data_IF_708847639924
#
_entry.id   IF_708847639924
#
_cell.length_a   1.000
_cell.length_b   1.000
_cell.length_c   1.000
_cell.angle_alpha   90.00
_cell.angle_beta   90.00
_cell.angle_gamma   90.00
#
_symmetry.space_group_name_H-M   'P 1'
#
loop_
_entity.id
_entity.type
_entity.pdbx_description
1 polymer ?
#
# COMPACT_ATOMS: atom_id res chain seq x y z
N UNK A 1 -46.45 11.62 29.32
CA UNK A 1 -46.82 10.45 29.59
C UNK A 1 -46.59 9.83 27.89
N UNK A 2 -45.46 8.99 27.54
CA UNK A 2 -45.06 8.64 26.70
C UNK A 2 -46.31 7.17 26.00
N UNK A 3 -46.57 7.02 25.55
CA UNK A 3 -47.59 5.80 24.79
C UNK A 3 -46.84 4.65 24.60
N UNK A 4 -46.64 3.82 25.23
CA UNK A 4 -45.64 2.96 24.65
C UNK A 4 -46.39 2.32 23.47
N UNK A 5 -45.72 2.48 22.57
CA UNK A 5 -46.67 0.89 21.28
C UNK A 5 -46.67 -0.33 21.83
N UNK A 6 -47.43 -1.13 21.90
CA UNK A 6 -47.17 -1.93 21.85
C UNK A 6 -46.75 -2.61 20.49
N UNK A 7 -45.52 -3.86 20.70
CA UNK A 7 -45.06 -3.98 19.09
C UNK A 7 -45.87 -5.10 18.73
N UNK A 8 -46.36 -4.74 17.93
CA UNK A 8 -47.41 -5.65 17.05
C UNK A 8 -46.28 -7.41 16.35
N UNK A 9 -47.25 -8.49 16.51
CA UNK A 9 -46.46 -9.58 16.05
C UNK A 9 -45.90 -9.49 14.58
N UNK A 10 -46.51 -8.51 14.08
CA UNK A 10 -46.04 -8.06 12.54
C UNK A 10 -45.08 -7.13 12.55
N UNK A 11 -44.34 -6.37 13.62
CA UNK A 11 -43.41 -5.33 13.53
C UNK A 11 -42.23 -6.73 14.67
N UNK A 12 -42.55 -7.77 15.03
CA UNK A 12 -41.59 -8.57 15.66
C UNK A 12 -41.19 -9.15 14.39
N UNK A 13 -42.11 -10.10 13.48
CA UNK A 13 -41.66 -10.49 12.09
C UNK A 13 -40.79 -9.76 11.35
N UNK A 14 -41.24 -8.38 11.25
CA UNK A 14 -40.67 -7.86 9.92
C UNK A 14 -39.26 -7.48 10.63
N UNK A 15 -38.91 -7.26 11.59
CA UNK A 15 -37.26 -6.77 12.84
C UNK A 15 -36.92 -8.40 12.52
N UNK A 16 -37.71 -9.09 12.76
CA UNK A 16 -36.54 -10.59 12.98
C UNK A 16 -36.29 -10.87 10.91
N UNK A 17 -37.22 -10.88 10.34
CA UNK A 17 -36.70 -10.91 8.71
C UNK A 17 -35.68 -10.22 8.41
N UNK A 18 -35.56 -8.51 8.82
CA UNK A 18 -34.48 -7.58 8.65
C UNK A 18 -33.60 -7.97 8.85
N UNK A 19 -33.12 -8.75 10.44
CA UNK A 19 -31.46 -8.88 11.01
C UNK A 19 -31.61 -10.32 10.44
N UNK A 20 -32.75 -10.96 9.70
CA UNK A 20 -32.08 -12.34 8.80
C UNK A 20 -31.50 -11.86 7.83
N UNK A 21 -31.74 -11.58 6.89
CA UNK A 21 -31.42 -10.56 5.55
C UNK A 21 -30.15 -10.32 5.91
N UNK A 22 -30.48 -8.84 6.88
CA UNK A 22 -28.77 -8.63 7.41
C UNK A 22 -27.83 -9.46 7.14
N UNK A 23 -28.21 -10.41 8.18
CA UNK A 23 -26.88 -11.62 8.13
C UNK A 23 -26.56 -12.47 7.22
N UNK A 24 -27.50 -12.49 6.45
CA UNK A 24 -27.28 -13.56 4.75
C UNK A 24 -26.65 -12.25 4.29
N UNK A 25 -26.83 -11.39 4.10
CA UNK A 25 -25.55 -10.03 3.47
C UNK A 25 -24.60 -9.77 4.23
N UNK A 26 -24.27 -10.04 5.31
CA UNK A 26 -22.94 -9.92 5.53
C UNK A 26 -22.40 -11.23 5.38
N UNK A 27 -22.83 -12.01 5.69
CA UNK A 27 -22.34 -13.32 5.15
C UNK A 27 -21.37 -13.57 3.97
N UNK A 28 -22.88 -13.03 2.85
CA UNK A 28 -22.33 -13.32 1.48
C UNK A 28 -21.04 -12.51 0.99
N UNK A 29 -21.30 -11.19 1.77
CA UNK A 29 -20.03 -10.05 1.30
C UNK A 29 -18.49 -10.57 2.24
N UNK A 30 -18.62 -11.33 3.46
CA UNK A 30 -18.00 -11.87 3.75
C UNK A 30 -17.26 -12.75 2.92
N UNK A 31 -17.83 -13.69 2.58
CA UNK A 31 -17.61 -15.10 1.49
C UNK A 31 -17.08 -14.18 0.46
N UNK A 32 -17.53 -13.24 0.04
CA UNK A 32 -16.96 -12.41 -1.73
C UNK A 32 -16.19 -11.52 -1.35
N UNK A 33 -15.70 -11.38 -0.19
CA UNK A 33 -14.73 -10.53 0.22
C UNK A 33 -13.30 -10.23 -0.85
N UNK A 34 -12.59 -11.28 -1.13
CA UNK A 34 -11.61 -11.10 -2.28
C UNK A 34 -12.12 -10.94 -3.06
N UNK A 35 -13.20 -11.16 -4.23
CA UNK A 35 -13.96 -10.37 -5.11
C UNK A 35 -14.08 -9.31 -5.01
N UNK A 36 -14.40 -8.66 -3.58
CA UNK A 36 -14.60 -7.03 -3.70
C UNK A 36 -13.43 -6.38 -3.61
N UNK A 37 -12.10 -6.90 -2.63
CA UNK A 37 -11.12 -6.33 -2.74
C UNK A 37 -10.70 -6.19 -3.79
N UNK A 38 -10.54 -7.16 -4.82
CA UNK A 38 -9.74 -6.89 -6.17
C UNK A 38 -10.78 -6.11 -6.95
N UNK A 39 -11.91 -5.79 -6.98
CA UNK A 39 -13.22 -4.67 -7.51
C UNK A 39 -12.49 -3.21 -7.11
N UNK A 40 -12.11 -3.39 -6.14
CA UNK A 40 -11.69 -2.14 -5.17
C UNK A 40 -10.48 -1.47 -6.06
N UNK A 41 -9.44 -3.12 -5.92
CA UNK A 41 -7.97 -2.99 -6.58
C UNK A 41 -8.42 -2.27 -8.29
N UNK A 42 -9.18 -2.69 -8.87
CA UNK A 42 -9.76 -2.51 -10.09
C UNK A 42 -9.86 -0.97 -10.26
N UNK A 43 -10.76 -0.78 -9.45
CA UNK A 43 -11.61 1.02 -9.80
C UNK A 43 -10.01 1.69 -9.18
N UNK A 44 -9.31 1.26 -8.33
CA UNK A 44 -8.04 2.45 -7.90
C UNK A 44 -7.32 2.42 -8.91
N UNK A 45 -6.65 1.33 -9.48
CA UNK A 45 -5.86 1.51 -10.45
C UNK A 45 -6.90 1.80 -12.09
N UNK A 46 -7.69 2.21 -12.28
CA UNK A 46 -8.14 2.60 -13.01
C UNK A 46 -8.25 4.26 -13.00
N UNK A 47 -8.69 4.41 -11.66
CA UNK A 47 -8.68 6.10 -11.01
C UNK A 47 -7.16 6.61 -11.62
N UNK A 48 -6.41 5.52 -11.05
CA UNK A 48 -4.78 6.20 -11.57
C UNK A 48 -4.05 5.84 -12.58
N UNK A 49 -4.65 5.15 -13.75
CA UNK A 49 -4.57 5.06 -15.12
C UNK A 49 -5.03 5.75 -16.05
N UNK A 50 -6.23 6.60 -15.33
CA UNK A 50 -7.01 7.55 -16.34
C UNK A 50 -6.48 8.88 -16.41
N UNK A 51 -5.89 9.32 -16.00
CA UNK A 51 -4.90 10.60 -16.19
C UNK A 51 -3.88 10.00 -17.69
N UNK A 52 -3.38 9.23 -17.70
CA UNK A 52 -2.17 8.50 -18.57
C UNK A 52 -3.22 8.04 -20.14
N UNK A 53 -4.43 7.73 -19.70
CA UNK A 53 -5.25 7.69 -20.75
C UNK A 53 -5.78 9.01 -21.58
N UNK A 54 -6.39 9.85 -20.39
CA UNK A 54 -6.38 11.10 -20.87
C UNK A 54 -5.31 11.89 -22.01
N UNK A 55 -3.83 11.61 -21.29
CA UNK A 55 -2.79 12.25 -22.08
C UNK A 55 -2.76 11.63 -23.42
N UNK A 56 -2.67 10.47 -23.14
CA UNK A 56 -2.92 9.36 -24.65
C UNK A 56 -3.96 9.87 -25.66
N UNK A 57 -4.70 10.02 -25.21
CA UNK A 57 -6.60 10.25 -26.28
C UNK A 57 -6.21 12.11 -26.55
N UNK A 58 -5.60 12.97 -25.91
CA UNK A 58 -4.76 14.24 -26.25
C UNK A 58 -3.87 14.40 -27.44
N UNK A 59 -3.06 12.56 -27.49
CA UNK A 59 -2.21 12.54 -28.57
C UNK A 59 -2.83 11.78 -29.85
N UNK A 60 -4.05 11.58 -29.76
CA UNK A 60 -4.94 11.34 -31.08
C UNK A 60 -5.38 9.66 -30.39
N UNK A 61 -4.77 9.25 -29.57
CA UNK A 61 -4.74 7.80 -29.17
C UNK A 61 -6.24 7.63 -28.33
N UNK A 62 -7.57 6.58 -29.51
CA UNK A 62 -9.08 6.10 -29.03
C UNK A 62 -8.61 5.82 -27.32
N UNK A 63 -9.40 5.82 -26.56
CA UNK A 63 -9.61 5.14 -25.34
C UNK A 63 -9.62 4.23 -25.12
N UNK A 64 -10.34 3.80 -26.23
CA UNK A 64 -10.82 2.24 -26.18
C UNK A 64 -9.72 1.69 -26.51
N UNK A 65 -7.99 1.96 -27.00
CA UNK A 65 -6.66 1.12 -27.89
C UNK A 65 -5.81 1.46 -26.39
N UNK A 66 -5.80 3.26 -26.03
CA UNK A 66 -4.68 3.48 -25.15
C UNK A 66 -5.19 2.68 -23.41
N UNK A 67 -5.94 2.52 -23.28
CA UNK A 67 -6.24 2.21 -22.14
C UNK A 67 -5.57 0.50 -22.13
N UNK A 68 -6.19 -0.77 -22.75
CA UNK A 68 -5.51 -1.36 -22.61
C UNK A 68 -4.09 -1.73 -23.24
N UNK A 69 -3.57 -0.94 -24.54
CA UNK A 69 -1.83 -0.16 -24.52
C UNK A 69 -1.08 -0.30 -22.40
N UNK A 70 -1.79 0.67 -22.17
CA UNK A 70 -1.57 1.12 -20.91
C UNK A 70 -1.14 0.39 -20.12
N UNK A 71 -2.35 -0.95 -19.79
CA UNK A 71 -2.63 -1.77 -18.47
C UNK A 71 -1.76 -3.04 -19.13
N UNK A 72 -1.53 -3.54 -20.18
CA UNK A 72 -1.45 -4.35 -20.34
C UNK A 72 0.15 -4.00 -20.68
N UNK A 73 0.93 -2.68 -21.17
CA UNK A 73 2.07 -2.58 -21.12
C UNK A 73 2.50 -2.36 -19.75
N UNK A 74 2.25 -1.80 -18.84
CA UNK A 74 2.34 -2.07 -17.64
C UNK A 74 2.14 -3.78 -16.73
N UNK A 75 1.82 -4.15 -16.63
CA UNK A 75 1.88 -5.89 -16.98
C UNK A 75 2.59 -6.45 -17.21
N UNK A 76 3.02 -5.93 -18.74
CA UNK A 76 4.33 -6.84 -19.43
C UNK A 76 5.44 -6.18 -18.96
N UNK A 77 5.60 -5.02 -18.77
CA UNK A 77 6.71 -3.93 -18.21
C UNK A 77 7.12 -4.96 -16.79
N UNK A 78 5.98 -5.10 -16.29
CA UNK A 78 6.24 -5.58 -14.30
C UNK A 78 6.93 -7.12 -14.52
N UNK A 79 5.87 -7.66 -15.46
CA UNK A 79 6.25 -9.46 -15.91
C UNK A 79 8.09 -9.53 -16.57
N UNK A 80 8.02 -8.98 -17.66
CA UNK A 80 9.37 -8.47 -18.17
C UNK A 80 10.70 -8.34 -16.55
N UNK A 81 10.38 -6.89 -16.13
CA UNK A 81 11.10 -6.97 -15.08
C UNK A 81 11.49 -8.42 -13.61
N UNK A 82 10.27 -8.92 -13.39
CA UNK A 82 10.32 -10.28 -12.75
C UNK A 82 10.94 -11.17 -13.64
N UNK A 83 10.68 -11.76 -14.92
CA UNK A 83 11.55 -13.01 -15.59
C UNK A 83 13.21 -12.38 -15.78
N UNK A 84 13.74 -11.07 -16.16
CA UNK A 84 14.93 -10.57 -15.91
C UNK A 84 15.72 -10.67 -14.52
N UNK A 85 14.97 -10.39 -13.62
CA UNK A 85 15.28 -10.24 -12.19
C UNK A 85 15.30 -11.63 -11.30
N UNK A 86 14.15 -12.60 -11.98
CA UNK A 86 13.81 -13.40 -11.19
C UNK A 86 14.59 -14.42 -10.98
N UNK A 87 15.67 -14.89 -12.20
CA UNK A 87 16.63 -15.89 -11.88
C UNK A 87 17.72 -15.47 -10.55
N UNK A 88 18.17 -14.29 -10.49
CA UNK A 88 18.66 -13.68 -10.32
C UNK A 88 18.47 -13.91 -8.44
N UNK A 89 17.29 -12.90 -8.28
CA UNK A 89 16.64 -13.21 -6.72
C UNK A 89 16.96 -14.62 -6.52
N UNK A 90 16.39 -15.67 -7.23
CA UNK A 90 15.95 -17.17 -7.11
C UNK A 90 17.55 -17.84 -6.58
N UNK A 91 17.97 -17.18 -7.09
CA UNK A 91 19.67 -17.66 -6.67
C UNK A 91 20.27 -17.18 -5.75
N UNK A 92 20.12 -15.83 -5.46
CA UNK A 92 20.45 -15.16 -3.96
C UNK A 92 19.79 -15.84 -2.59
N UNK A 93 18.53 -15.41 -2.90
CA UNK A 93 17.47 -16.49 -1.80
C UNK A 93 17.89 -17.80 -1.44
N UNK A 94 18.55 -19.20 -2.55
CA UNK A 94 19.01 -19.99 -2.50
C UNK A 94 20.12 -20.16 -1.67
N UNK A 95 21.38 -18.51 -2.31
CA UNK A 95 22.63 -18.63 -1.17
C UNK A 95 22.58 -18.16 0.36
N UNK A 96 21.41 -17.38 0.60
CA UNK A 96 20.84 -17.11 1.98
C UNK A 96 20.81 -17.93 2.59
N UNK A 97 20.28 -19.21 2.28
CA UNK A 97 19.89 -20.48 3.03
C UNK A 97 21.26 -21.15 3.29
N UNK A 98 22.00 -21.02 2.83
CA UNK A 98 23.68 -21.39 3.11
C UNK A 98 24.36 -20.30 4.16
N UNK A 99 24.19 -19.13 3.58
CA UNK A 99 25.09 -18.22 4.26
C UNK A 99 24.94 -17.91 5.54
N UNK A 100 22.98 -17.38 5.70
CA UNK A 100 22.75 -16.82 7.29
C UNK A 100 23.29 -17.83 8.02
N UNK A 101 22.80 -19.60 7.78
CA UNK A 101 23.29 -19.91 9.31
C UNK A 101 24.74 -19.94 9.67
N UNK A 102 25.53 -19.93 7.99
CA UNK A 102 27.11 -19.48 8.17
C UNK A 102 28.21 -18.59 9.05
N UNK A 103 26.81 -17.52 8.85
CA UNK A 103 27.15 -16.30 9.13
C UNK A 103 26.55 -15.97 10.83
N UNK A 104 25.51 -16.69 11.15
CA UNK A 104 25.22 -16.80 12.28
C UNK A 104 26.11 -17.47 13.43
N UNK A 105 26.25 -18.45 12.69
CA UNK A 105 27.54 -19.40 13.73
C UNK A 105 29.01 -18.55 13.85
N UNK A 106 29.07 -17.82 12.72
CA UNK A 106 30.48 -17.19 12.99
C UNK A 106 29.97 -15.90 13.96
N UNK A 107 28.70 -15.08 14.07
CA UNK A 107 28.47 -14.40 15.47
C UNK A 107 28.33 -14.93 16.40
N UNK A 108 27.86 -16.17 16.64
CA UNK A 108 28.29 -17.11 18.05
C UNK A 108 29.77 -17.29 18.33
N UNK A 109 30.56 -17.32 17.33
CA UNK A 109 31.94 -17.43 17.56
C UNK A 109 32.48 -16.27 18.30
N UNK A 110 32.31 -14.91 17.46
CA UNK A 110 32.73 -13.41 17.87
C UNK A 110 31.66 -13.35 18.77
N UNK A 111 30.84 -13.07 19.32
CA UNK A 111 30.33 -13.15 20.66
C UNK A 111 30.63 -13.52 21.83
N UNK A 112 31.23 -15.13 21.88
CA UNK A 112 31.93 -16.21 22.46
C UNK A 112 33.07 -15.93 22.85
N UNK A 113 33.81 -15.33 21.69
CA UNK A 113 35.56 -15.00 22.46
C UNK A 113 34.99 -13.14 23.00
N UNK A 114 34.55 -12.50 22.67
CA UNK A 114 34.96 -10.70 22.76
C UNK A 114 34.59 -10.67 23.39
N UNK A 115 33.09 -10.84 23.47
CA UNK A 115 31.92 -10.55 24.16
C UNK A 115 31.37 -11.08 25.29
N UNK A 116 31.73 -12.63 26.03
CA UNK A 116 31.72 -13.32 27.18
C UNK A 116 31.18 -12.80 28.28
N UNK A 117 31.86 -11.62 28.96
CA UNK A 117 31.54 -11.26 29.98
C UNK A 117 30.59 -10.30 30.17
N UNK A 118 30.19 -9.46 29.16
CA UNK A 118 28.81 -8.62 28.68
C UNK A 118 27.79 -9.61 28.44
N UNK A 119 27.96 -10.35 27.65
CA UNK A 119 26.90 -11.27 27.53
C UNK A 119 25.87 -12.23 28.88
N UNK A 120 26.89 -12.72 29.48
CA UNK A 120 26.62 -13.31 30.51
C UNK A 120 26.45 -12.14 32.14
N UNK A 121 26.39 -10.74 31.84
CA UNK A 121 25.97 -9.83 32.27
C UNK A 121 24.67 -9.24 32.26
N UNK A 122 23.87 -9.29 31.10
CA UNK A 122 22.88 -8.84 30.60
C UNK A 122 21.90 -10.30 30.01
N UNK A 123 21.79 -11.49 30.49
CA UNK A 123 21.08 -12.84 30.52
C UNK A 123 21.52 -13.05 31.86
N UNK A 124 19.97 -13.19 32.49
CA UNK A 124 19.56 -13.23 33.78
C UNK A 124 19.98 -14.66 33.74
N UNK A 125 20.85 -15.27 35.21
CA UNK A 125 21.48 -16.23 35.84
C UNK A 125 20.45 -17.45 36.29
N UNK A 126 18.96 -17.42 35.75
CA UNK A 126 18.47 -18.79 35.85
C UNK A 126 18.40 -19.80 34.57
N UNK A 127 19.05 -20.90 34.93
CA UNK A 127 19.32 -22.09 33.99
C UNK A 127 20.69 -22.65 34.32
N UNK A 128 21.05 -22.88 35.89
CA UNK A 128 21.56 -24.43 36.17
C UNK A 128 21.29 -25.40 35.31
N UNK A 129 21.21 -25.44 33.60
CA UNK A 129 21.60 -26.97 32.95
C UNK A 129 22.45 -26.72 32.17
N UNK A 130 23.12 -27.45 31.70
CA UNK A 130 23.88 -28.55 30.75
C UNK A 130 22.86 -28.58 29.34
N UNK A 131 23.16 -27.44 28.92
CA UNK A 131 22.91 -27.37 27.28
C UNK A 131 22.65 -26.65 26.55
N UNK A 132 23.83 -25.54 27.03
CA UNK A 132 24.47 -24.21 26.72
C UNK A 132 24.58 -24.31 24.70
N UNK A 133 24.41 -25.08 24.37
CA UNK A 133 24.57 -25.27 23.14
C UNK A 133 23.32 -24.90 22.10
N UNK A 134 21.91 -25.40 22.50
CA UNK A 134 21.09 -25.25 21.54
C UNK A 134 20.15 -24.55 22.12
N UNK A 135 20.30 -23.21 22.94
CA UNK A 135 18.89 -22.14 23.83
C UNK A 135 19.48 -20.94 23.68
N UNK A 136 20.77 -21.01 22.68
CA UNK A 136 21.60 -19.24 22.26
C UNK A 136 20.50 -18.19 22.30
N UNK A 137 20.29 -16.84 21.96
CA UNK A 137 20.17 -16.28 21.24
C UNK A 137 19.80 -16.25 19.92
N UNK A 138 20.97 -17.12 19.10
CA UNK A 138 21.31 -17.14 18.10
C UNK A 138 20.67 -18.33 17.59
N UNK A 139 20.40 -19.68 18.23
CA UNK A 139 19.79 -20.74 18.35
C UNK A 139 17.84 -20.33 18.03
N UNK A 140 17.63 -18.88 18.72
CA UNK A 140 16.16 -18.63 18.79
C UNK A 140 16.31 -18.07 17.32
N UNK A 141 17.19 -16.51 17.02
CA UNK A 141 17.19 -16.85 15.70
C UNK A 141 17.37 -17.44 14.73
N UNK A 142 17.69 -18.51 14.58
CA UNK A 142 18.32 -19.21 13.85
C UNK A 142 17.15 -19.81 13.38
N UNK A 143 16.52 -20.27 14.18
CA UNK A 143 14.74 -21.60 14.21
C UNK A 143 14.04 -20.30 13.24
N UNK A 144 13.89 -19.24 14.39
CA UNK A 144 13.03 -17.69 13.64
C UNK A 144 13.26 -17.38 12.33
N UNK A 145 14.38 -17.51 12.14
CA UNK A 145 14.82 -17.26 10.60
C UNK A 145 14.37 -18.98 9.78
N UNK A 146 14.77 -19.86 10.15
CA UNK A 146 14.59 -20.73 9.24
C UNK A 146 13.09 -21.26 9.28
N UNK A 147 12.30 -21.17 10.12
CA UNK A 147 10.75 -21.34 9.88
C UNK A 147 9.87 -19.77 9.43
N UNK A 148 10.69 -18.46 9.42
CA UNK A 148 9.99 -17.36 8.55
C UNK A 148 10.90 -17.43 7.23
N UNK A 149 11.83 -17.91 6.98
CA UNK A 149 12.41 -18.33 5.60
C UNK A 149 11.42 -19.70 4.96
N UNK A 150 11.31 -20.36 5.54
CA UNK A 150 9.98 -21.87 5.55
C UNK A 150 8.54 -20.83 4.84
N UNK A 151 8.30 -20.00 5.21
CA UNK A 151 6.96 -19.55 5.35
C UNK A 151 6.98 -18.43 4.33
N UNK A 152 8.16 -17.84 4.05
CA UNK A 152 8.40 -17.16 2.89
C UNK A 152 8.53 -17.03 1.45
N UNK A 153 8.90 -19.36 1.46
CA UNK A 153 8.98 -19.41 0.60
C UNK A 153 7.69 -20.16 0.41
N UNK A 154 6.83 -20.96 0.90
CA UNK A 154 5.39 -21.61 1.27
C UNK A 154 4.75 -20.64 0.57
N UNK A 155 4.94 -19.20 1.02
CA UNK A 155 4.27 -17.94 0.47
C UNK A 155 4.19 -17.60 -1.06
N UNK A 156 5.93 -17.79 -1.73
CA UNK A 156 5.90 -17.36 -2.86
C UNK A 156 5.65 -19.06 -3.33
N UNK A 157 6.13 -20.02 -3.18
CA UNK A 157 5.41 -21.32 -4.21
C UNK A 157 4.56 -21.95 -4.07
N UNK A 158 3.41 -21.57 -2.65
CA UNK A 158 1.99 -21.44 -2.68
C UNK A 158 1.25 -20.71 -3.71
N UNK A 159 2.24 -19.44 -3.82
CA UNK A 159 1.54 -18.35 -5.06
C UNK A 159 1.26 -19.42 -6.46
N UNK A 160 2.75 -19.92 -6.63
CA UNK A 160 3.12 -20.65 -7.74
C UNK A 160 2.01 -21.79 -7.80
N UNK A 161 1.51 -22.78 -6.88
CA UNK A 161 0.52 -24.04 -6.75
C UNK A 161 -0.47 -22.97 -7.29
N UNK A 162 -1.18 -21.94 -6.97
CA UNK A 162 -2.61 -20.72 -7.39
C UNK A 162 -2.31 -20.37 -8.33
N UNK A 163 -1.38 -20.65 -9.52
CA UNK A 163 -1.14 -20.04 -10.85
C UNK A 163 -2.58 -19.38 -11.54
N UNK A 164 -3.47 -20.29 -11.81
CA UNK A 164 -4.69 -20.13 -12.35
C UNK A 164 -5.37 -18.78 -11.47
N UNK A 165 -5.61 -18.93 -10.15
CA UNK A 165 -6.26 -17.89 -9.63
C UNK A 165 -5.59 -16.71 -9.68
N UNK A 166 -4.39 -16.31 -9.41
CA UNK A 166 -3.34 -15.40 -9.28
C UNK A 166 -3.53 -14.54 -10.92
N UNK A 167 -3.52 -15.74 -11.98
CA UNK A 167 -3.38 -14.76 -13.20
C UNK A 167 -4.83 -15.00 -13.74
N UNK A 168 -6.36 -15.49 -13.29
CA UNK A 168 -7.65 -15.10 -13.09
C UNK A 168 -8.13 -14.08 -12.75
N UNK A 169 -7.32 -13.93 -11.46
CA UNK A 169 -7.82 -12.41 -10.48
C UNK A 169 -6.87 -11.33 -11.23
N UNK A 170 -5.69 -11.36 -11.75
CA UNK A 170 -4.85 -10.41 -12.10
C UNK A 170 -5.32 -9.78 -13.07
N UNK A 171 -5.95 -11.13 -14.40
CA UNK A 171 -6.73 -10.41 -15.25
C UNK A 171 -8.59 -10.11 -15.06
N UNK A 172 -9.28 -10.30 -13.86
CA UNK A 172 -10.23 -9.77 -14.10
C UNK A 172 -9.79 -8.01 -13.06
N UNK A 173 -8.87 -7.80 -12.60
CA UNK A 173 -8.55 -6.74 -12.15
C UNK A 173 -7.57 -5.87 -13.47
N UNK A 174 -7.16 -6.63 -14.21
CA UNK A 174 -6.58 -5.67 -15.69
C UNK A 174 -7.85 -5.24 -16.48
N UNK A 175 -9.22 -6.09 -16.59
CA UNK A 175 -9.98 -5.74 -17.01
C UNK A 175 -11.04 -4.67 -16.86
N UNK A 176 -11.03 -5.28 -15.21
CA UNK A 176 -11.51 -3.97 -14.25
C UNK A 176 -11.16 -2.37 -14.60
N UNK A 177 -9.84 -2.61 -14.26
CA UNK A 177 -8.79 -1.21 -14.42
C UNK A 177 -8.96 -0.45 -16.10
N UNK A 178 -9.00 -1.85 -17.13
CA UNK A 178 -9.51 -0.60 -18.48
C UNK A 178 -10.90 -0.69 -18.77
N UNK A 179 -11.91 -1.15 -18.15
CA UNK A 179 -13.21 -0.85 -18.35
C UNK A 179 -13.47 1.05 -17.64
N UNK A 180 -13.01 0.86 -16.27
CA UNK A 180 -12.57 1.92 -15.99
C UNK A 180 -12.24 3.31 -16.23
N UNK A 181 -10.85 2.89 -16.96
CA UNK A 181 -9.83 3.70 -17.11
C UNK A 181 -10.51 4.54 -19.28
N UNK A 182 -11.75 3.52 -19.58
CA UNK A 182 -12.08 3.74 -20.71
C UNK A 182 -13.38 4.76 -20.38
N UNK A 183 -14.03 4.23 -19.52
CA UNK A 183 -15.26 5.07 -19.50
C UNK A 183 -15.78 5.38 -17.87
N UNK A 184 -15.00 6.46 -17.54
CA UNK A 184 -15.02 6.85 -15.82
C UNK A 184 -16.40 7.74 -15.62
N UNK A 185 -17.05 8.20 -16.74
CA UNK A 185 -17.97 9.00 -16.75
C UNK A 185 -19.13 8.03 -16.67
N UNK A 186 -19.42 7.18 -16.93
CA UNK A 186 -20.55 5.95 -17.20
C UNK A 186 -20.76 5.37 -15.64
N UNK A 187 -19.84 5.29 -15.32
CA UNK A 187 -19.80 4.47 -14.06
C UNK A 187 -19.98 5.50 -12.69
N UNK A 188 -19.41 6.78 -12.75
CA UNK A 188 -19.66 7.77 -12.09
C UNK A 188 -21.19 7.50 -12.18
N UNK A 189 -21.75 8.57 -13.64
CA UNK A 189 -23.39 8.46 -13.69
C UNK A 189 -24.07 7.06 -12.79
N UNK A 190 -23.48 6.27 -12.94
CA UNK A 190 -23.94 4.43 -12.53
C UNK A 190 -24.30 4.64 -10.64
N UNK A 191 -23.37 5.08 -9.99
CA UNK A 191 -23.37 5.50 -9.15
C UNK A 191 -24.04 6.22 -8.70
N UNK A 192 -24.81 7.80 -9.17
CA UNK A 192 -25.06 8.72 -8.67
C UNK A 192 -26.71 8.56 -8.78
N UNK A 193 -26.77 7.68 -9.78
CA UNK A 193 -28.34 7.14 -9.66
C UNK A 193 -28.92 6.01 -8.22
N UNK A 194 -27.71 5.76 -7.36
CA UNK A 194 -28.06 4.95 -6.53
C UNK A 194 -28.37 5.79 -5.25
N UNK A 195 -27.87 7.55 -5.47
CA UNK A 195 -28.27 8.07 -4.43
C UNK A 195 -30.00 8.93 -5.02
N UNK A 196 -30.55 9.11 -4.18
CA UNK A 196 -31.97 9.86 -3.65
C UNK A 196 -31.85 10.87 -4.83
N UNK A 197 -33.22 11.48 -5.73
CA UNK A 197 -32.55 12.56 -6.37
C UNK A 197 -32.38 13.86 -5.60
N UNK A 198 -33.17 14.10 -4.53
CA UNK A 198 -32.83 15.19 -3.59
C UNK A 198 -31.73 15.21 -3.11
N UNK A 199 -30.69 14.08 -2.90
CA UNK A 199 -29.36 14.30 -2.37
C UNK A 199 -28.28 13.96 -3.58
N UNK A 200 -28.82 13.79 -4.37
CA UNK A 200 -27.64 13.32 -5.89
C UNK A 200 -26.79 14.86 -6.00
N UNK A 201 -26.91 15.65 -5.92
CA UNK A 201 -25.75 16.92 -6.25
C UNK A 201 -25.20 16.74 -5.27
N UNK A 202 -25.42 16.52 -3.68
CA UNK A 202 -24.31 16.86 -2.65
C UNK A 202 -23.54 15.42 -2.75
N UNK A 203 -24.36 14.08 -3.82
CA UNK A 203 -23.53 13.03 -2.93
C UNK A 203 -22.40 12.89 -4.50
N UNK A 204 -22.95 13.96 -5.45
CA UNK A 204 -21.86 14.37 -6.91
C UNK A 204 -20.83 14.69 -6.46
N UNK A 205 -21.47 15.61 -5.59
CA UNK A 205 -19.52 16.57 -5.02
C UNK A 205 -18.79 15.87 -3.95
N UNK A 206 -19.17 14.77 -3.53
CA UNK A 206 -18.78 13.51 -2.40
C UNK A 206 -17.93 12.86 -3.78
N UNK A 207 -18.35 12.25 -4.13
CA UNK A 207 -17.93 11.64 -5.26
C UNK A 207 -16.84 12.12 -5.90
N UNK A 208 -16.86 13.05 -6.44
CA UNK A 208 -16.04 14.11 -7.25
C UNK A 208 -14.40 14.16 -6.20
N UNK A 209 -14.85 14.52 -5.18
CA UNK A 209 -13.66 14.98 -4.21
C UNK A 209 -13.34 14.09 -4.11
N UNK A 210 -14.03 12.44 -3.71
CA UNK A 210 -13.06 11.03 -3.20
C UNK A 210 -11.85 10.67 -4.48
N UNK A 211 -12.91 11.13 -6.03
CA UNK A 211 -11.88 10.57 -7.19
C UNK A 211 -11.04 11.89 -7.19
N UNK A 212 -11.29 12.52 -7.07
CA UNK A 212 -9.65 13.86 -6.80
C UNK A 212 -8.62 13.40 -5.94
N UNK A 213 -8.96 13.10 -4.54
CA UNK A 213 -8.44 12.81 -3.36
C UNK A 213 -7.29 11.63 -4.17
N UNK A 214 -8.21 10.39 -4.25
CA UNK A 214 -7.58 9.48 -4.80
C UNK A 214 -6.80 9.34 -6.07
N UNK A 215 -6.89 9.98 -7.29
CA UNK A 215 -5.91 10.48 -8.19
C UNK A 215 -5.04 11.32 -7.98
N UNK A 216 -5.06 12.16 -6.86
CA UNK A 216 -3.72 13.07 -6.38
C UNK A 216 -2.92 12.09 -5.65
N UNK A 217 -3.37 11.08 -4.58
CA UNK A 217 -2.76 10.52 -3.80
C UNK A 217 -1.91 9.04 -4.39
N UNK A 218 -2.61 8.60 -5.58
CA UNK A 218 -2.13 7.43 -6.57
C UNK A 218 -1.11 8.25 -7.13
N UNK A 219 -1.12 9.33 -7.96
CA UNK A 219 -0.08 9.71 -9.03
C UNK A 219 0.99 10.37 -7.76
N UNK A 220 0.74 10.90 -7.00
CA UNK A 220 2.45 10.97 -5.67
C UNK A 220 2.94 9.79 -5.49
N UNK A 221 1.92 8.47 -4.90
CA UNK A 221 2.46 7.35 -4.60
C UNK A 221 3.29 6.55 -5.94
N UNK A 222 3.01 6.86 -7.18
CA UNK A 222 3.53 6.22 -8.37
C UNK A 222 4.62 7.25 -8.31
N UNK A 223 4.84 7.92 -8.01
CA UNK A 223 6.32 9.33 -7.75
C UNK A 223 7.17 8.71 -6.91
N UNK A 224 6.89 8.45 -5.62
CA UNK A 224 7.32 7.98 -4.78
C UNK A 224 8.10 6.69 -4.84
N UNK A 225 7.23 5.55 -5.29
CA UNK A 225 7.47 4.36 -5.43
C UNK A 225 8.61 4.15 -7.21
N UNK A 226 8.96 5.27 -7.90
CA UNK A 226 10.05 5.29 -8.93
C UNK A 226 10.98 5.95 -8.36
N UNK A 227 10.70 7.17 -7.44
CA UNK A 227 12.21 8.09 -6.84
C UNK A 227 12.99 7.09 -5.88
N UNK A 228 12.31 6.01 -4.60
CA UNK A 228 12.43 5.00 -4.02
C UNK A 228 13.22 3.99 -4.74
N UNK A 229 12.76 3.34 -5.78
CA UNK A 229 13.00 2.60 -6.40
C UNK A 229 14.56 2.26 -6.98
N UNK A 230 14.65 3.83 -7.44
CA UNK A 230 15.64 4.37 -8.34
C UNK A 230 17.01 4.92 -7.14
N UNK A 231 16.67 5.44 -5.95
CA UNK A 231 17.48 5.91 -4.98
C UNK A 231 17.93 4.49 -4.42
N UNK A 232 16.93 3.78 -3.64
CA UNK A 232 17.46 2.54 -3.19
C UNK A 232 18.46 1.80 -4.10
N UNK A 233 18.29 1.36 -5.49
CA UNK A 233 19.33 0.63 -6.62
C UNK A 233 20.34 1.71 -6.78
N UNK A 234 20.38 3.16 -6.18
CA UNK A 234 21.84 3.73 -6.71
C UNK A 234 22.69 3.84 -5.08
N UNK A 235 22.17 3.44 -4.13
CA UNK A 235 22.91 3.28 -2.95
C UNK A 235 22.94 2.41 -2.59
N UNK A 236 22.41 1.14 -3.31
CA UNK A 236 22.98 0.10 -2.91
C UNK A 236 24.09 -0.71 -3.57
N UNK A 237 23.99 -0.55 -5.08
CA UNK A 237 24.86 -0.32 -6.03
C UNK A 237 26.06 0.08 -5.41
N UNK A 238 26.47 2.03 -5.13
CA UNK A 238 27.21 2.47 -4.68
C UNK A 238 28.18 1.77 -3.13
N UNK A 239 27.04 0.90 -2.57
CA UNK A 239 27.92 0.29 -1.06
C UNK A 239 28.27 -1.02 -2.04
N UNK A 240 28.03 -1.84 -3.08
CA UNK A 240 28.25 -2.70 -3.97
C UNK A 240 27.73 -4.02 -3.27
N UNK A 241 26.41 -3.81 -3.36
CA UNK A 241 25.64 -5.16 -2.61
C UNK A 241 25.07 -5.82 -3.94
N UNK A 242 25.72 -7.00 -4.18
CA UNK A 242 25.15 -8.01 -5.13
C UNK A 242 23.23 -7.80 -5.15
N UNK A 243 22.72 -7.62 -6.43
CA UNK A 243 21.39 -7.60 -6.78
C UNK A 243 21.30 -6.50 -6.42
N UNK A 244 21.50 -5.20 -6.51
CA UNK A 244 20.94 -4.17 -6.25
C UNK A 244 19.63 -3.45 -7.08
N UNK A 245 19.59 -3.90 -8.15
CA UNK A 245 19.16 -3.26 -9.55
C UNK A 245 17.43 -4.28 -8.59
N UNK A 246 17.51 -5.29 -8.57
CA UNK A 246 16.20 -6.06 -8.39
C UNK A 246 16.07 -5.74 -6.98
N UNK A 247 16.65 -5.35 -5.77
CA UNK A 247 16.65 -5.17 -4.59
C UNK A 247 16.07 -3.58 -4.83
N UNK A 248 15.83 -3.02 -5.65
CA UNK A 248 15.66 -1.42 -5.73
C UNK A 248 14.49 -1.07 -6.26
N UNK A 249 14.09 -2.33 -7.34
CA UNK A 249 12.54 -2.54 -7.73
C UNK A 249 11.77 -3.04 -6.74
N UNK A 250 12.46 -4.28 -6.22
CA UNK A 250 11.47 -4.43 -4.89
C UNK A 250 10.94 -3.71 -4.20
N UNK A 251 12.22 -2.87 -3.51
CA UNK A 251 11.66 -1.56 -2.34
C UNK A 251 10.66 -0.60 -2.95
N UNK A 252 10.96 -0.21 -4.45
CA UNK A 252 10.08 1.00 -5.07
C UNK A 252 8.97 0.12 -5.27
N UNK A 253 8.23 -1.17 -5.53
CA UNK A 253 6.83 -1.79 -6.06
C UNK A 253 6.04 -2.10 -4.29
N UNK A 254 7.13 -2.49 -2.86
CA UNK A 254 6.92 -2.03 -1.94
C UNK A 254 6.28 -1.03 -1.29
N UNK A 255 7.12 -0.12 -1.89
CA UNK A 255 6.52 1.67 -1.39
C UNK A 255 5.16 2.14 -1.71
N UNK A 256 4.86 0.93 -2.62
CA UNK A 256 2.97 1.30 -2.53
C UNK A 256 2.41 1.42 -1.21
N UNK A 257 3.12 0.59 -0.43
CA UNK A 257 2.39 0.42 0.69
C UNK A 257 2.84 0.98 1.84
N UNK A 258 2.57 2.43 2.07
CA UNK A 258 3.50 3.43 3.20
C UNK A 258 3.58 2.61 4.62
N UNK A 259 5.03 2.87 5.02
CA UNK A 259 5.48 2.49 6.50
C UNK A 259 6.12 0.72 6.59
N UNK A 260 5.13 0.25 5.97
CA UNK A 260 5.19 -0.90 5.83
C UNK A 260 6.32 -1.40 4.79
N UNK A 261 6.34 -0.83 3.82
CA UNK A 261 6.86 -1.34 2.21
C UNK A 261 8.52 -1.65 2.59
N UNK A 262 9.18 0.05 2.57
CA UNK A 262 9.89 0.19 3.19
C UNK A 262 11.18 -0.84 4.12
N UNK A 263 10.05 -1.03 5.10
CA UNK A 263 10.02 -2.03 6.20
C UNK A 263 10.86 -3.70 5.73
N UNK A 264 9.97 -3.86 5.19
CA UNK A 264 9.91 -5.29 3.83
C UNK A 264 10.37 -5.32 3.16
N UNK A 265 11.30 -4.38 2.50
CA UNK A 265 12.07 -4.33 1.38
C UNK A 265 13.84 -4.23 1.87
N UNK A 266 13.55 -3.77 2.92
CA UNK A 266 14.80 -3.65 3.75
C UNK A 266 15.43 -4.72 4.51
N UNK A 267 14.38 -5.94 4.83
CA UNK A 267 14.92 -6.87 5.52
C UNK A 267 15.79 -8.19 4.19
N UNK A 268 15.11 -7.98 2.74
CA UNK A 268 15.93 -9.06 1.84
C UNK A 268 17.11 -7.93 1.48
N UNK A 269 17.51 -6.95 1.43
CA UNK A 269 18.56 -6.21 1.50
C UNK A 269 19.95 -6.61 1.93
N UNK A 270 19.33 -6.50 3.90
CA UNK A 270 20.36 -6.78 4.54
C UNK A 270 20.43 -7.83 4.86
N UNK A 271 19.73 -8.63 4.25
CA UNK A 271 20.25 -10.29 4.45
C UNK A 271 21.55 -10.79 3.44
N UNK A 272 20.82 -10.32 2.08
CA UNK A 272 21.70 -10.34 1.35
C UNK A 272 23.51 -9.33 1.67
N UNK A 273 23.36 -8.35 1.84
CA UNK A 273 24.47 -7.77 2.68
C UNK A 273 25.32 -8.60 3.83
N UNK A 274 24.37 -8.68 4.58
CA UNK A 274 25.11 -9.81 6.08
C UNK A 274 25.35 -10.71 5.42
N UNK A 275 25.50 -11.92 4.24
CA UNK A 275 25.99 -12.68 3.58
C UNK A 275 27.23 -12.52 2.74
N UNK A 276 27.50 -11.11 3.04
CA UNK A 276 29.24 -10.82 2.07
C UNK A 276 29.62 -10.38 3.43
N UNK A 277 29.20 -9.37 4.03
CA UNK A 277 29.72 -8.75 5.43
C UNK A 277 28.84 -8.61 6.28
N UNK A 278 28.80 -8.41 7.71
CA UNK A 278 28.30 -7.83 8.90
C UNK A 278 28.32 -6.24 9.24
N UNK A 279 29.38 -5.80 8.55
CA UNK A 279 29.73 -4.21 8.20
C UNK A 279 28.43 -3.72 7.00
N UNK A 280 28.61 -4.38 6.12
CA UNK A 280 27.95 -4.18 4.89
C UNK A 280 26.70 -4.06 4.99
N UNK A 281 26.10 -5.28 5.67
CA UNK A 281 24.96 -5.20 6.63
C UNK A 281 24.43 -3.87 7.09
N UNK A 282 25.11 -3.58 8.15
CA UNK A 282 25.28 -2.53 8.54
C UNK A 282 25.25 -0.78 8.08
N UNK A 283 25.90 -1.07 6.98
CA UNK A 283 26.01 0.39 6.31
C UNK A 283 24.99 -0.03 5.25
N UNK A 284 23.86 -0.86 4.95
CA UNK A 284 22.46 -1.07 4.64
C UNK A 284 21.65 -0.86 5.14
N UNK A 285 21.78 -1.38 6.42
CA UNK A 285 20.81 -0.74 7.13
C UNK A 285 20.37 0.74 7.34
N UNK A 286 22.02 1.19 7.69
CA UNK A 286 21.86 2.71 7.75
C UNK A 286 21.32 3.39 6.99
N UNK A 287 21.61 2.84 5.14
CA UNK A 287 21.07 3.38 3.94
C UNK A 287 19.50 3.64 4.17
N UNK A 288 19.03 2.30 4.41
CA UNK A 288 17.91 2.37 4.27
C UNK A 288 17.14 3.38 5.11
N UNK A 289 17.24 3.18 6.37
CA UNK A 289 16.75 4.65 7.37
C UNK A 289 17.37 6.15 7.32
N UNK A 290 18.52 6.06 6.53
CA UNK A 290 18.36 7.35 5.59
C UNK A 290 17.85 7.57 4.58
N UNK A 291 17.57 6.49 3.53
CA UNK A 291 16.70 6.73 2.61
C UNK A 291 14.98 7.19 3.21
N UNK A 292 14.54 6.69 4.34
CA UNK A 292 13.66 6.81 5.20
C UNK A 292 13.39 8.27 5.66
N UNK A 293 14.71 8.44 6.33
CA UNK A 293 14.52 10.16 6.70
C UNK A 293 14.37 11.17 5.53
N UNK A 294 15.13 10.93 4.78
CA UNK A 294 14.83 11.85 3.05
C UNK A 294 13.45 11.45 2.82
N UNK A 295 12.33 10.26 2.22
CA UNK A 295 11.51 10.17 2.25
C UNK A 295 10.60 10.74 2.84
N UNK A 296 10.46 10.85 4.55
CA UNK A 296 9.48 11.29 5.27
C UNK A 296 9.71 13.08 5.58
N UNK A 297 10.89 12.84 5.28
CA UNK A 297 11.08 14.87 5.60
C UNK A 297 11.39 15.80 4.07
N UNK A 298 11.82 15.13 3.22
CA UNK A 298 12.31 15.90 1.81
C UNK A 298 10.38 15.46 0.73
N UNK A 299 10.95 14.00 0.61
CA UNK A 299 10.09 13.54 -0.62
C UNK A 299 8.83 13.72 -0.77
N UNK A 300 8.07 13.33 0.72
CA UNK A 300 6.42 13.15 0.85
C UNK A 300 5.91 15.02 1.16
N UNK A 301 6.35 15.47 1.92
CA UNK A 301 6.33 17.11 1.71
C UNK A 301 6.26 17.77 0.76
N UNK A 302 7.65 17.59 -0.26
CA UNK A 302 7.61 17.67 -1.65
C UNK A 302 6.17 17.69 -2.39
N UNK A 303 5.89 16.02 -2.13
CA UNK A 303 4.92 15.87 -3.41
C UNK A 303 3.50 16.10 -2.67
N UNK A 304 3.11 16.18 -1.84
CA UNK A 304 2.10 16.17 -1.07
C UNK A 304 1.96 17.62 -0.41
N UNK A 305 2.16 18.71 -1.33
CA UNK A 305 2.13 19.98 -0.23
C UNK A 305 0.86 20.51 -0.06
N UNK A 306 0.06 19.97 0.01
CA UNK A 306 -1.34 20.28 0.50
C UNK A 306 -2.45 19.16 0.12
N UNK A 307 -3.26 18.38 1.52
CA UNK A 307 -4.40 18.36 1.47
C UNK A 307 -4.50 17.08 2.11
N UNK A 308 -3.70 15.79 2.60
CA UNK A 308 -4.15 14.74 3.16
C UNK A 308 -3.33 14.41 4.80
N UNK A 309 -3.67 15.36 5.56
CA UNK A 309 -3.47 15.29 6.94
C UNK A 309 -4.44 13.72 7.33
N UNK A 310 -3.44 12.58 7.30
CA UNK A 310 -3.91 11.20 7.78
C UNK A 310 -3.16 10.83 8.95
N UNK A 311 -3.64 11.38 10.21
CA UNK A 311 -3.14 11.04 11.19
C UNK A 311 -2.11 9.81 11.27
N UNK A 312 -0.77 9.94 11.36
CA UNK A 312 0.02 8.38 11.25
C UNK A 312 -0.73 6.94 11.95
N UNK A 313 -1.47 7.52 13.45
CA UNK A 313 -1.54 6.40 14.10
C UNK A 313 -2.96 5.98 13.43
N UNK A 314 -3.76 7.00 13.14
CA UNK A 314 -4.86 6.12 12.43
C UNK A 314 -4.32 5.35 11.02
N UNK A 315 -3.44 5.65 10.28
CA UNK A 315 -3.05 4.85 9.46
C UNK A 315 -2.33 3.81 9.67
N UNK A 316 -1.44 3.69 10.91
CA UNK A 316 -0.81 2.07 11.10
C UNK A 316 -1.88 1.56 11.96
N UNK A 317 -3.02 1.69 12.29
CA UNK A 317 -3.86 1.15 13.09
C UNK A 317 -5.08 0.55 11.75
N UNK A 318 -5.04 1.15 10.85
CA UNK A 318 -6.24 1.05 9.59
C UNK A 318 -5.33 -0.31 9.08
N UNK A 319 -4.11 0.33 8.47
CA UNK A 319 -2.82 -1.10 7.87
C UNK A 319 -3.31 -2.18 8.53
N UNK A 320 -2.70 -2.18 10.04
CA UNK A 320 -2.75 -3.34 10.80
C UNK A 320 -3.94 -3.87 10.66
N UNK A 321 -5.14 -3.46 10.82
CA UNK A 321 -6.63 -3.99 10.80
C UNK A 321 -6.69 -4.51 9.43
N UNK A 322 -6.57 -3.91 8.49
CA UNK A 322 -7.14 -4.14 7.09
C UNK A 322 -5.99 -5.46 6.58
N UNK A 323 -4.98 -5.75 7.30
CA UNK A 323 -3.95 -7.22 7.01
C UNK A 323 -4.15 -8.45 7.62
N UNK A 324 -5.13 -7.73 9.08
CA UNK A 324 -5.52 -8.91 10.08
C UNK A 324 -6.40 -9.39 9.34
N UNK A 325 -7.84 -8.71 9.07
CA UNK A 325 -9.02 -8.84 8.01
C UNK A 325 -8.72 -9.69 6.58
N UNK A 326 -8.14 -8.61 6.11
CA UNK A 326 -8.32 -9.10 4.53
C UNK A 326 -7.02 -9.83 4.20
N UNK A 327 -6.13 -9.65 4.66
CA UNK A 327 -4.50 -9.96 4.59
C UNK A 327 -3.55 -9.01 3.39
N UNK A 328 -2.93 -9.67 2.82
CA UNK A 328 -1.86 -8.29 1.82
C UNK A 328 -2.65 -7.57 0.74
N UNK A 329 -3.62 -8.00 0.13
CA UNK A 329 -4.71 -7.37 -0.60
C UNK A 329 -5.29 -5.95 0.85
N UNK A 330 -6.29 -6.62 1.79
CA UNK A 330 -6.52 -5.77 2.34
C UNK A 330 -5.08 -4.32 2.88
N UNK A 331 -3.73 -4.83 3.33
CA UNK A 331 -2.68 -3.90 3.40
C UNK A 331 -2.69 -3.44 2.28
N UNK A 332 -2.60 -3.40 1.54
CA UNK A 332 -2.33 -2.79 -0.08
C UNK A 332 -3.69 -1.86 -0.46
N UNK A 333 -4.68 -1.76 -0.53
CA UNK A 333 -5.95 -1.04 -0.49
C UNK A 333 -6.23 -0.22 0.52
N UNK A 334 -6.00 -0.39 1.72
CA UNK A 334 -5.93 0.44 3.27
C UNK A 334 -6.02 1.64 3.00
N UNK A 335 -4.53 2.28 2.67
CA UNK A 335 -4.52 3.89 2.41
C UNK A 335 -5.47 4.64 1.55
N UNK A 336 -5.52 3.93 0.70
CA UNK A 336 -6.68 4.54 -0.01
C UNK A 336 -7.89 4.65 0.37
N UNK A 337 -8.62 3.58 0.61
CA UNK A 337 -9.42 3.37 1.34
C UNK A 337 -9.86 4.27 2.54
N UNK A 338 -8.95 4.15 3.32
CA UNK A 338 -8.97 5.59 4.01
C UNK A 338 -9.12 6.79 4.06
N UNK A 339 -8.60 7.35 2.79
CA UNK A 339 -8.24 8.39 2.27
C UNK A 339 -9.96 8.82 1.61
N UNK A 340 -10.31 7.90 0.71
CA UNK A 340 -11.28 7.85 0.44
C UNK A 340 -12.93 8.12 1.16
N UNK A 341 -12.68 7.32 2.40
CA UNK A 341 -13.55 7.39 3.94
C UNK A 341 -13.44 8.89 4.67
N UNK A 342 -12.27 9.39 4.89
CA UNK A 342 -11.82 10.18 5.49
C UNK A 342 -12.59 11.84 4.68
N UNK A 343 -11.92 11.64 3.47
CA UNK A 343 -12.83 12.74 2.81
C UNK A 343 -14.56 12.43 2.72
N UNK A 344 -14.98 11.64 2.73
CA UNK A 344 -16.32 11.19 2.44
C UNK A 344 -17.01 11.64 4.15
N UNK A 345 -16.56 11.74 5.17
CA UNK A 345 -16.80 11.99 6.30
C UNK A 345 -16.67 13.21 6.81
N UNK A 346 -15.58 14.12 6.29
CA UNK A 346 -15.63 15.43 6.63
C UNK A 346 -16.34 16.16 5.52
N UNK A 347 -16.96 15.78 4.03
CA UNK A 347 -17.76 16.39 3.85
C UNK A 347 -19.20 15.84 4.04
N UNK A 348 -19.40 15.23 4.50
CA UNK A 348 -20.98 14.60 4.79
C UNK A 348 -21.26 15.05 6.70
N UNK A 349 -20.30 14.69 7.50
CA UNK A 349 -20.64 15.43 8.70
C UNK A 349 -19.71 16.80 9.11
N UNK A 350 -19.07 17.02 8.77
CA UNK A 350 -17.65 18.07 9.73
C UNK A 350 -18.50 19.33 8.50
N UNK A 351 -18.09 19.46 7.49
CA UNK A 351 -19.21 20.52 6.80
C UNK A 351 -20.41 20.39 6.29
N UNK A 352 -21.54 20.67 7.32
CA UNK A 352 -22.91 20.55 7.00
C UNK A 352 -22.85 22.20 6.01
N UNK A 353 -21.82 22.83 5.89
CA UNK A 353 -21.82 23.88 5.28
C UNK A 353 -21.39 24.24 4.24
N UNK A 354 -21.81 24.03 3.01
CA UNK A 354 -20.73 24.30 1.31
C UNK A 354 -19.99 25.40 1.73
N UNK A 355 -18.81 24.62 1.34
CA UNK A 355 -17.57 25.99 1.41
C UNK A 355 -18.04 26.67 0.65
N UNK A 356 -17.82 28.08 0.91
CA UNK A 356 -18.14 29.50 -0.29
C UNK A 356 -17.36 29.37 -1.40
N UNK A 357 -17.57 28.88 -3.07
CA UNK A 357 -16.88 29.29 -4.03
C UNK A 357 -15.69 29.60 -3.58
N UNK A 358 -14.43 29.23 -4.32
CA UNK A 358 -13.62 29.73 -4.26
C UNK A 358 -13.77 30.84 -4.76
N UNK A 359 -13.79 32.21 -4.87
CA UNK A 359 -14.10 33.38 -5.02
C UNK A 359 -12.13 33.30 -5.83
N UNK A 360 -12.29 33.94 -7.23
CA UNK A 360 -10.78 33.80 -7.56
C UNK A 360 -10.20 35.03 -7.27
N UNK A 361 -9.32 35.13 -6.38
CA UNK A 361 -8.23 36.12 -5.56
C UNK A 361 -8.05 37.28 -6.81
N UNK A 362 -8.43 36.53 -7.83
CA UNK A 362 -7.80 37.56 -9.03
C UNK A 362 -8.97 39.01 -9.22
N UNK A 363 -10.54 39.01 -8.89
CA UNK A 363 -11.52 39.79 -8.92
C UNK A 363 -11.03 41.11 -8.22
N UNK A 364 -10.36 41.35 -7.30
CA UNK A 364 -10.22 42.67 -6.51
C UNK A 364 -8.92 43.44 -6.84
N UNK A 365 -8.30 42.54 -7.39
CA UNK A 365 -6.75 43.74 -8.14
C UNK A 365 -7.25 44.56 -9.21
N UNK A 366 -8.13 43.86 -9.69
CA UNK A 366 -9.08 44.77 -11.08
C UNK A 366 -9.91 45.69 -10.48
N UNK A 367 -10.54 45.78 -9.79
CA UNK A 367 -11.25 46.78 -9.50
C UNK A 367 -10.81 47.99 -8.61
N UNK A 368 -10.09 47.76 -7.79
CA UNK A 368 -8.95 48.39 -7.42
C UNK A 368 -8.16 49.46 -8.28
N UNK A 369 -7.43 48.68 -9.09
CA UNK A 369 -7.11 49.64 -10.49
C UNK A 369 -7.80 50.71 -11.11
N UNK A 370 -9.33 49.98 -11.73
CA UNK A 370 -10.17 50.93 -12.46
C UNK A 370 -10.77 51.96 -11.59
N UNK A 371 -10.82 51.83 -10.17
CA UNK A 371 -11.48 52.84 -9.04
C UNK A 371 -10.84 54.47 -9.23
N UNK A 372 -9.31 54.47 -9.55
CA UNK A 372 -8.44 55.15 -9.36
C UNK A 372 -8.46 56.26 -10.65
N UNK A 373 -9.32 55.61 -11.72
CA UNK A 373 -9.58 56.47 -13.02
C UNK A 373 -10.54 57.53 -13.33
N UNK A 374 -11.58 57.34 -12.75
CA UNK A 374 -12.71 58.04 -12.74
C UNK A 374 -12.52 59.11 -11.99
N UNK A 375 -11.97 59.69 -10.59
CA UNK A 375 -11.79 61.01 -10.10
C UNK A 375 -10.58 61.72 -10.39
N UNK A 376 -10.26 61.76 -11.74
CA UNK A 376 -9.30 62.77 -12.13
C UNK A 376 -9.87 63.51 -13.41
#
# INVERSE_FOLDING_TARGET
MSEQRALTKRDLVSAALTVVAALIVLEFLWETRFLVLLTLLGVLLGIAASPAVDWMESRRVWRVVGAPLLVFGCIGMFVGVLALSGPTIFTQFQALKVQVPASLDRLDDYLAVEYAPVVEALLPSDTTQTDSTQNGATARLRRAFSENLSSARNLLFGAVSSTVAIFAGGLYVAFLTIYFAIAPGTYRRGVLLLIPPKRREGGAAVFDAVIATLRKWLGTQLIAMIVIGVVTTAVLFALGVKSAIPLGIIAGLLEFVPNIGPLMAAVPAVLIAFADSPEKALMVMVAYWGIQLLENNILIPYLMQEELDLPPAITLLWQALMAIVFGFLGLFIAVPLLAAGMVAIRMLYVRGDVPPTVKHRGSRAITAITGDLEDR
#
